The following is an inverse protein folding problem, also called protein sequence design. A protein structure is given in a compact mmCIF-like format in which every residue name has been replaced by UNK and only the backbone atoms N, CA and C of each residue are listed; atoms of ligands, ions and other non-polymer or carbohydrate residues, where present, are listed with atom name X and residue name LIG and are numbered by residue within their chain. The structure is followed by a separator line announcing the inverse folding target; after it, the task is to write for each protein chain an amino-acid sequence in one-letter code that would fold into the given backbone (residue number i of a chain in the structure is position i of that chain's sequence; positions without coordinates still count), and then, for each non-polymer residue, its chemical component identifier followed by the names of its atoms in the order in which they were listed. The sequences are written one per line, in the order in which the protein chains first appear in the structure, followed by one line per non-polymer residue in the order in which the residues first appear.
data_IF_187334440502
#
_entry.id   IF_187334440502
#
_cell.length_a   1.000
_cell.length_b   1.000
_cell.length_c   1.000
_cell.angle_alpha   90.00
_cell.angle_beta   90.00
_cell.angle_gamma   90.00
#
_symmetry.space_group_name_H-M   'P 1'
#
loop_
_entity.id
_entity.type
_entity.pdbx_description
1 polymer ?
#
# COMPACT_ATOMS: atom_id res chain seq x y z
N UNK A 1 6.44 -23.50 -4.50
CA UNK A 1 5.48 -22.19 -4.45
C UNK A 1 5.67 -21.64 -5.77
N UNK A 2 5.11 -20.64 -6.18
CA UNK A 2 5.38 -20.09 -7.49
C UNK A 2 4.94 -18.88 -7.54
N UNK A 3 5.43 -17.72 -7.75
CA UNK A 3 5.17 -15.82 -7.85
C UNK A 3 5.17 -15.73 -8.90
N UNK A 4 3.98 -14.98 -9.14
CA UNK A 4 3.63 -13.60 -10.73
C UNK A 4 4.32 -12.74 -10.32
N UNK A 5 4.76 -11.89 -10.86
CA UNK A 5 5.15 -10.27 -10.92
C UNK A 5 4.86 -9.76 -11.95
N UNK A 6 3.71 -8.86 -11.61
CA UNK A 6 3.11 -8.08 -12.79
C UNK A 6 3.10 -6.67 -12.76
N UNK A 7 3.85 -6.02 -14.17
CA UNK A 7 4.41 -4.70 -14.50
C UNK A 7 2.70 -4.15 -15.38
N UNK A 8 2.50 -3.34 -15.19
CA UNK A 8 1.73 -2.01 -15.76
C UNK A 8 2.90 -1.22 -16.34
N UNK A 9 2.22 -0.59 -17.37
CA UNK A 9 2.98 0.30 -18.29
C UNK A 9 2.19 0.86 -19.25
N UNK A 10 2.24 2.23 -19.38
CA UNK A 10 1.60 3.23 -20.07
C UNK A 10 2.46 4.74 -21.01
N UNK A 11 3.23 4.53 -21.74
CA UNK A 11 4.01 5.57 -22.55
C UNK A 11 4.87 5.82 -21.20
N UNK A 12 6.06 5.03 -20.69
CA UNK A 12 7.10 5.08 -20.45
C UNK A 12 7.74 3.85 -20.35
N UNK A 13 8.26 4.16 -21.28
CA UNK A 13 9.65 3.46 -22.09
C UNK A 13 11.29 3.25 -21.07
N UNK A 14 11.39 4.52 -20.29
CA UNK A 14 12.19 4.45 -19.60
C UNK A 14 12.17 4.18 -18.17
N UNK A 15 10.89 4.33 -17.79
CA UNK A 15 10.63 3.74 -16.54
C UNK A 15 10.92 1.99 -16.45
N UNK A 16 10.18 1.39 -17.42
CA UNK A 16 9.49 0.08 -17.96
C UNK A 16 10.77 -0.70 -17.99
N UNK A 17 12.23 0.17 -18.88
CA UNK A 17 13.23 -0.53 -18.96
C UNK A 17 14.03 -1.03 -17.76
N UNK A 18 14.09 0.21 -16.35
CA UNK A 18 14.57 0.29 -15.13
C UNK A 18 13.90 -1.09 -14.30
N UNK A 19 12.58 -1.24 -14.91
CA UNK A 19 11.97 -2.34 -14.09
C UNK A 19 11.99 -3.39 -14.38
N UNK A 20 12.31 -3.67 -15.59
CA UNK A 20 12.56 -4.84 -16.18
C UNK A 20 14.34 -5.54 -15.81
N UNK A 21 14.90 -4.25 -15.93
CA UNK A 21 16.40 -4.48 -15.69
C UNK A 21 16.61 -5.43 -14.22
N UNK A 22 15.90 -4.56 -13.35
CA UNK A 22 15.43 -4.86 -11.82
C UNK A 22 15.19 -6.13 -11.76
N UNK A 23 14.14 -6.95 -12.32
CA UNK A 23 13.29 -8.14 -12.08
C UNK A 23 14.49 -9.23 -13.21
N UNK A 24 15.04 -8.65 -14.76
CA UNK A 24 15.91 -9.69 -14.91
C UNK A 24 17.21 -10.36 -13.91
N UNK A 25 17.85 -8.94 -13.24
CA UNK A 25 18.96 -8.74 -12.31
C UNK A 25 18.82 -10.00 -10.84
N UNK A 26 17.36 -10.43 -10.83
CA UNK A 26 17.02 -11.07 -9.60
C UNK A 26 17.76 -12.55 -9.76
N UNK A 27 18.69 -13.32 -8.63
CA UNK A 27 19.36 -14.17 -8.53
C UNK A 27 18.03 -15.37 -8.72
N UNK A 28 16.93 -15.03 -8.45
CA UNK A 28 15.86 -16.24 -7.88
C UNK A 28 15.16 -15.96 -9.38
N UNK A 29 15.16 -17.02 -10.06
CA UNK A 29 14.51 -16.98 -11.54
C UNK A 29 13.30 -18.01 -11.66
N UNK A 30 12.46 -18.47 -10.86
CA UNK A 30 11.28 -19.77 -10.74
C UNK A 30 10.62 -18.93 -10.72
N UNK A 31 9.82 -17.71 -11.13
CA UNK A 31 8.54 -16.93 -11.20
C UNK A 31 8.49 -16.81 -12.34
N UNK A 32 7.03 -16.47 -12.65
CA UNK A 32 6.09 -15.67 -14.08
C UNK A 32 6.38 -14.05 -13.75
N UNK A 33 6.62 -13.75 -15.35
CA UNK A 33 6.70 -12.60 -15.03
C UNK A 33 6.00 -11.71 -16.41
N UNK A 34 4.72 -10.86 -15.91
CA UNK A 34 3.77 -10.57 -17.07
C UNK A 34 3.52 -9.25 -16.62
N UNK A 35 3.72 -8.53 -18.34
CA UNK A 35 3.68 -7.35 -18.66
C UNK A 35 2.56 -6.49 -19.09
N UNK A 36 1.71 -5.87 -19.18
CA UNK A 36 0.59 -5.26 -19.51
C UNK A 36 1.13 -3.95 -19.93
N UNK A 37 0.94 -3.53 -21.11
CA UNK A 37 1.13 -2.61 -21.63
C UNK A 37 -0.07 -1.75 -22.17
N UNK A 38 -0.63 -0.81 -21.78
CA UNK A 38 -1.43 0.12 -22.24
C UNK A 38 -1.58 0.86 -23.70
N UNK A 39 -1.40 -0.37 -24.66
CA UNK A 39 -1.01 0.19 -26.16
C UNK A 39 0.09 1.85 -26.09
N UNK A 40 0.84 1.48 -25.24
CA UNK A 40 2.12 2.72 -25.48
C UNK A 40 2.24 2.93 -27.24
N UNK A 41 2.46 4.33 -27.49
CA UNK A 41 3.00 4.78 -28.17
C UNK A 41 4.80 5.39 -28.72
N UNK A 42 5.47 4.99 -27.56
CA UNK A 42 7.05 5.22 -27.29
C UNK A 42 7.16 3.79 -27.80
N UNK A 43 8.56 3.99 -27.13
CA UNK A 43 9.63 2.43 -27.63
C UNK A 43 9.16 1.53 -26.52
N UNK A 44 7.91 1.29 -25.71
CA UNK A 44 7.59 0.50 -24.45
C UNK A 44 7.43 -1.00 -25.18
N UNK A 45 7.31 -0.97 -26.40
CA UNK A 45 7.19 -2.31 -26.90
C UNK A 45 8.39 -2.90 -27.42
N UNK A 46 9.37 -2.17 -28.28
CA UNK A 46 10.48 -2.91 -28.31
C UNK A 46 11.05 -2.97 -27.10
N UNK A 47 11.29 -1.99 -26.01
CA UNK A 47 11.83 -2.46 -24.94
C UNK A 47 11.46 -3.91 -24.15
N UNK A 48 10.23 -4.12 -24.03
CA UNK A 48 9.38 -5.49 -23.70
C UNK A 48 10.15 -6.25 -24.57
N UNK A 49 10.67 -6.47 -26.02
CA UNK A 49 11.15 -7.34 -26.70
C UNK A 49 12.38 -7.47 -26.59
N UNK A 50 13.31 -6.96 -26.45
CA UNK A 50 14.48 -6.60 -26.19
C UNK A 50 14.94 -7.53 -24.84
N UNK A 51 14.06 -7.63 -23.74
CA UNK A 51 14.26 -8.51 -22.84
C UNK A 51 13.50 -9.78 -22.83
N UNK A 52 12.57 -10.20 -23.72
CA UNK A 52 12.09 -11.23 -23.67
C UNK A 52 13.15 -12.44 -23.64
N UNK A 53 14.26 -12.44 -24.12
CA UNK A 53 15.16 -13.58 -24.03
C UNK A 53 16.09 -13.88 -22.49
N UNK A 54 15.50 -12.71 -21.51
CA UNK A 54 16.31 -12.53 -20.33
C UNK A 54 15.13 -13.42 -19.24
N UNK A 55 14.53 -13.54 -19.59
CA UNK A 55 12.75 -14.06 -18.83
C UNK A 55 12.84 -16.10 -19.32
N UNK A 56 12.22 -16.94 -18.50
CA UNK A 56 11.99 -18.49 -18.41
C UNK A 56 10.72 -17.99 -18.95
N UNK A 57 9.75 -17.51 -18.19
CA UNK A 57 8.28 -17.31 -18.28
C UNK A 57 7.94 -15.98 -18.19
N UNK A 58 8.13 -15.26 -19.30
CA UNK A 58 7.53 -13.97 -19.66
C UNK A 58 6.17 -14.08 -20.09
N UNK A 59 5.34 -13.03 -19.84
CA UNK A 59 3.90 -12.95 -20.79
C UNK A 59 3.69 -11.35 -21.27
N UNK A 60 3.20 -10.89 -22.14
CA UNK A 60 2.79 -9.79 -22.52
C UNK A 60 2.01 -9.42 -23.41
N UNK A 61 1.55 -8.54 -23.34
CA UNK A 61 0.30 -7.97 -24.05
C UNK A 61 0.12 -6.57 -24.57
N UNK A 62 0.29 -5.70 -25.60
CA UNK A 62 0.36 -4.41 -25.60
C UNK A 62 -1.23 -4.40 -26.39
N UNK A 63 -2.59 -3.70 -25.26
CA UNK A 63 -3.89 -3.33 -25.62
C UNK A 63 -4.25 -2.12 -24.96
N UNK A 64 -4.85 -1.24 -25.56
CA UNK A 64 -5.40 -0.11 -24.57
C UNK A 64 -6.22 -0.88 -23.70
N UNK A 65 -6.09 0.86 -22.50
CA UNK A 65 -6.77 -0.16 -21.13
C UNK A 65 -7.93 1.05 -20.28
N UNK A 66 -8.50 0.86 -19.99
CA UNK A 66 -9.66 1.92 -19.32
C UNK A 66 -8.33 1.97 -18.00
N UNK A 67 -7.68 2.57 -17.83
CA UNK A 67 -6.92 2.73 -16.45
C UNK A 67 -5.70 1.94 -15.84
N UNK A 68 -5.39 2.36 -14.89
CA UNK A 68 -4.31 1.52 -13.96
C UNK A 68 -5.01 -0.18 -13.68
N UNK A 69 -5.94 0.30 -13.00
CA UNK A 69 -6.55 -0.68 -12.74
C UNK A 69 -7.20 -1.82 -13.59
N UNK A 70 -7.56 -1.76 -14.28
CA UNK A 70 -7.96 -2.55 -15.21
C UNK A 70 -6.61 -3.69 -16.41
N UNK A 71 -5.66 -2.43 -16.27
CA UNK A 71 -4.24 -3.03 -16.80
C UNK A 71 -3.59 -3.91 -15.61
N UNK A 72 -3.56 -3.31 -14.02
CA UNK A 72 -3.27 -4.60 -12.89
C UNK A 72 -4.38 -5.67 -13.19
N UNK A 73 -5.43 -5.39 -13.58
CA UNK A 73 -6.82 -6.90 -13.34
C UNK A 73 -6.72 -7.86 -14.34
N UNK A 74 -6.11 -7.04 -15.65
CA UNK A 74 -5.77 -7.99 -16.80
C UNK A 74 -4.71 -8.95 -16.32
N UNK A 75 -3.59 -8.33 -15.63
CA UNK A 75 -2.12 -9.20 -15.08
C UNK A 75 -2.66 -9.94 -14.06
N UNK A 76 -3.60 -9.65 -13.06
CA UNK A 76 -4.16 -10.72 -12.09
C UNK A 76 -5.01 -11.75 -12.92
N UNK A 77 -5.78 -11.45 -14.04
CA UNK A 77 -5.93 -12.52 -14.18
C UNK A 77 -5.42 -13.43 -15.44
N UNK A 78 -4.27 -13.20 -15.86
CA UNK A 78 -3.35 -14.02 -16.52
C UNK A 78 -2.05 -14.67 -15.46
N UNK A 79 -2.23 -14.38 -14.43
CA UNK A 79 -1.33 -14.47 -13.26
C UNK A 79 -1.84 -16.01 -12.75
N UNK A 80 -0.82 -16.73 -12.86
CA UNK A 80 -1.02 -18.65 -12.63
C UNK A 80 -0.12 -18.65 -11.13
N UNK A 81 0.92 -17.99 -10.58
CA UNK A 81 1.84 -18.03 -9.71
C UNK A 81 0.13 -18.22 -8.18
N UNK A 82 0.98 -18.65 -7.02
CA UNK A 82 0.36 -18.84 -5.97
C UNK A 82 0.33 -17.69 -4.93
N UNK A 83 1.18 -16.26 -5.21
CA UNK A 83 1.56 -15.19 -5.30
C UNK A 83 1.69 -13.85 -6.21
N UNK A 84 1.35 -12.71 -5.66
CA UNK A 84 1.39 -11.98 -6.69
C UNK A 84 2.22 -10.80 -6.20
N UNK A 85 3.21 -10.17 -7.20
CA UNK A 85 3.44 -8.83 -6.60
C UNK A 85 2.98 -7.68 -7.58
N UNK A 86 2.92 -6.78 -7.31
CA UNK A 86 2.39 -5.68 -8.61
C UNK A 86 3.47 -5.11 -8.84
N UNK A 87 4.45 -4.63 -9.40
CA UNK A 87 6.01 -3.63 -9.78
C UNK A 87 5.11 -2.71 -10.71
N UNK A 88 4.78 -1.64 -10.89
CA UNK A 88 4.88 -0.81 -11.89
C UNK A 88 5.83 -0.18 -12.75
N UNK A 89 5.58 0.21 -13.72
CA UNK A 89 6.32 0.45 -14.86
C UNK A 89 7.45 1.81 -14.16
N UNK A 90 8.59 2.40 -13.66
CA UNK A 90 9.30 2.86 -13.32
C UNK A 90 10.00 2.83 -11.56
N UNK A 91 9.35 1.52 -10.73
CA UNK A 91 9.34 0.75 -9.33
C UNK A 91 10.38 -0.11 -9.91
N UNK A 92 11.09 0.05 -9.18
CA UNK A 92 12.37 -1.46 -9.56
C UNK A 92 12.35 -1.93 -8.04
N UNK A 93 13.35 -3.25 -8.34
CA UNK A 93 13.48 -4.32 -6.81
C UNK A 93 15.21 -3.50 -6.58
N UNK A 94 15.13 -3.36 -5.06
CA UNK A 94 16.64 -2.60 -4.27
C UNK A 94 17.57 -3.78 -4.36
N UNK A 95 17.04 -5.08 -4.82
CA UNK A 95 18.73 -5.42 -5.02
C UNK A 95 18.40 -7.11 -6.04
N UNK A 96 19.68 -7.67 -6.28
CA UNK A 96 18.90 -8.26 -7.09
C UNK A 96 18.81 -10.00 -6.03
N UNK A 97 18.69 -9.92 -4.78
CA UNK A 97 18.44 -10.89 -4.13
C UNK A 97 17.17 -10.83 -3.70
N UNK A 98 16.60 -9.73 -3.99
CA UNK A 98 14.88 -9.58 -3.22
C UNK A 98 14.28 -10.62 -3.62
N UNK A 99 13.69 -11.09 -4.21
CA UNK A 99 13.05 -12.16 -4.71
C UNK A 99 12.92 -13.49 -3.93
N UNK A 100 14.39 -14.14 -3.46
CA UNK A 100 14.75 -14.77 -3.40
C UNK A 100 14.74 -15.04 -1.42
N UNK A 101 14.76 -13.57 -0.72
CA UNK A 101 14.87 -13.39 0.59
C UNK A 101 13.22 -13.30 0.80
N UNK A 102 12.52 -12.90 0.00
CA UNK A 102 11.20 -12.61 0.03
C UNK A 102 10.43 -13.79 0.32
N UNK A 103 10.75 -14.89 -0.76
CA UNK A 103 10.58 -16.13 -1.15
C UNK A 103 10.76 -17.07 0.40
N UNK A 104 12.16 -16.66 0.75
CA UNK A 104 12.40 -17.75 2.02
C UNK A 104 11.45 -17.04 3.32
N UNK A 105 11.30 -15.62 3.38
CA UNK A 105 10.83 -14.95 4.39
C UNK A 105 9.08 -15.63 3.77
N UNK A 106 8.51 -15.63 3.45
CA UNK A 106 7.12 -16.67 3.44
C UNK A 106 7.11 -17.93 4.09
N UNK A 107 8.69 -18.54 3.56
CA UNK A 107 8.30 -20.20 4.11
C UNK A 107 8.64 -20.06 5.85
N UNK A 108 9.23 -19.30 6.07
CA UNK A 108 9.60 -19.05 7.76
C UNK A 108 8.36 -18.69 8.14
N UNK A 109 7.75 -17.77 7.84
CA UNK A 109 6.35 -17.02 7.84
C UNK A 109 4.79 -18.14 8.00
N UNK A 110 4.88 -19.08 7.41
CA UNK A 110 4.24 -20.47 7.45
C UNK A 110 3.31 -19.80 6.34
N UNK A 111 3.75 -18.93 5.13
CA UNK A 111 2.90 -18.70 3.86
C UNK A 111 1.54 -18.09 4.56
N UNK A 112 1.68 -16.59 4.62
CA UNK A 112 1.14 -15.93 5.20
C UNK A 112 0.06 -15.14 4.12
N UNK A 113 -1.30 -15.00 3.76
CA UNK A 113 -2.12 -14.56 3.19
C UNK A 113 -1.42 -13.37 1.96
N UNK A 114 -1.15 -12.56 3.04
CA UNK A 114 0.07 -11.58 2.29
C UNK A 114 1.21 -11.04 3.59
N UNK A 115 2.33 -11.39 2.88
CA UNK A 115 3.34 -10.78 3.09
C UNK A 115 4.11 -9.20 2.49
N UNK A 116 4.67 -8.67 3.32
CA UNK A 116 5.20 -7.17 3.24
C UNK A 116 6.39 -6.41 3.52
N UNK A 117 7.11 -5.97 2.98
CA UNK A 117 7.98 -5.08 3.46
C UNK A 117 8.79 -3.56 3.21
N UNK A 118 9.79 -3.32 3.51
CA UNK A 118 9.56 -1.98 3.18
C UNK A 118 9.92 -1.36 1.79
N UNK A 119 9.24 0.50 1.34
CA UNK A 119 9.31 0.75 0.80
C UNK A 119 10.45 1.60 -0.01
N UNK A 120 11.21 2.07 -0.43
CA UNK A 120 12.13 2.98 -0.53
C UNK A 120 11.82 4.10 -1.28
N UNK A 121 11.16 5.08 -0.85
CA UNK A 121 10.84 6.62 -1.99
C UNK A 121 12.14 7.44 -2.29
N UNK A 122 12.09 6.85 -3.45
CA UNK A 122 12.86 7.88 -4.53
C UNK A 122 12.41 9.34 -4.63
N UNK A 123 13.12 10.22 -4.52
CA UNK A 123 12.96 11.84 -4.88
C UNK A 123 13.86 12.02 -5.89
N UNK A 124 13.28 13.35 -6.40
CA UNK A 124 14.01 13.81 -7.88
C UNK A 124 15.37 14.50 -7.20
N UNK A 125 15.60 14.55 -6.33
CA UNK A 125 16.77 15.48 -5.50
C UNK A 125 17.88 14.74 -4.93
N UNK A 126 17.35 13.42 -5.36
CA UNK A 126 18.36 12.14 -4.72
C UNK A 126 17.95 11.47 -3.88
N UNK A 127 17.69 12.29 -2.60
CA UNK A 127 16.73 11.55 -1.52
C UNK A 127 16.31 10.15 -1.67
N UNK A 128 16.51 9.30 -0.63
CA UNK A 128 15.88 8.24 0.08
C UNK A 128 15.17 8.15 1.34
N UNK A 129 13.83 7.61 0.95
CA UNK A 129 13.11 7.39 2.55
C UNK A 129 12.57 6.46 2.96
N UNK A 130 13.17 5.57 3.68
CA UNK A 130 12.18 4.25 3.66
C UNK A 130 10.80 4.11 4.22
N UNK A 131 10.31 3.77 3.95
CA UNK A 131 8.45 3.57 4.46
C UNK A 131 8.62 2.24 4.83
N UNK A 132 8.13 2.38 5.95
CA UNK A 132 7.97 0.72 6.91
C UNK A 132 6.90 0.55 6.94
N UNK A 133 5.63 1.34 6.57
CA UNK A 133 4.51 0.83 6.50
C UNK A 133 3.17 1.15 7.63
N UNK A 134 2.96 -0.12 8.10
CA UNK A 134 2.50 -0.59 9.26
C UNK A 134 3.73 -1.06 10.66
N UNK A 135 5.11 -1.19 10.00
CA UNK A 135 6.20 -1.87 10.87
C UNK A 135 5.59 -3.37 11.57
N UNK A 136 4.90 -4.12 10.70
CA UNK A 136 4.58 -5.28 11.34
C UNK A 136 3.29 -4.67 12.91
N UNK A 137 3.06 -3.85 13.47
CA UNK A 137 1.74 -3.38 13.93
C UNK A 137 0.64 -3.88 13.06
N UNK A 138 -0.48 -4.03 13.74
CA UNK A 138 -1.72 -4.70 13.68
C UNK A 138 -2.30 -3.82 12.69
N UNK A 139 -2.75 -3.84 11.58
CA UNK A 139 -3.48 -3.29 11.01
C UNK A 139 -4.88 -2.32 11.10
N UNK A 140 -5.51 -1.60 11.70
CA UNK A 140 -6.54 -0.96 12.22
C UNK A 140 -7.44 -0.18 11.20
N UNK A 141 -8.91 -0.26 11.39
CA UNK A 141 -9.18 0.75 10.55
C UNK A 141 -8.89 2.26 10.43
N UNK A 142 -8.62 2.76 11.51
CA UNK A 142 -7.93 3.92 11.99
C UNK A 142 -6.75 4.05 10.69
N UNK A 143 -6.28 3.15 11.09
CA UNK A 143 -4.52 3.12 10.41
C UNK A 143 -4.69 2.61 8.71
N UNK A 144 -5.70 2.30 8.44
CA UNK A 144 -6.40 2.83 6.93
C UNK A 144 -6.88 3.82 6.67
N UNK A 145 -7.21 4.40 7.42
CA UNK A 145 -7.77 5.72 7.58
C UNK A 145 -7.21 7.17 7.01
N UNK A 146 -5.88 6.96 7.99
CA UNK A 146 -5.10 7.40 7.79
C UNK A 146 -3.94 7.25 6.67
N UNK A 147 -3.52 6.02 6.40
CA UNK A 147 -2.66 5.47 5.50
C UNK A 147 -2.79 4.35 4.35
N UNK A 148 -1.82 3.85 4.06
CA UNK A 148 -1.96 2.64 3.15
C UNK A 148 -0.73 1.40 3.86
N UNK A 149 -1.13 -0.08 2.70
CA UNK A 149 -0.09 -0.41 2.64
C UNK A 149 0.08 -0.62 1.49
N UNK A 150 1.53 -0.73 1.11
CA UNK A 150 2.22 -0.59 -0.42
C UNK A 150 2.00 -1.86 -0.98
N UNK A 151 1.42 -1.86 -2.40
CA UNK A 151 1.38 -3.16 -2.94
C UNK A 151 2.17 -3.67 -3.82
N UNK A 152 3.58 -2.51 -4.25
CA UNK A 152 4.67 -2.74 -4.96
C UNK A 152 5.81 -3.88 -4.06
N UNK A 153 5.31 -3.70 -2.80
CA UNK A 153 6.38 -4.11 -1.38
C UNK A 153 5.56 -5.38 -1.27
N UNK A 154 4.45 -5.68 -1.39
CA UNK A 154 3.86 -6.73 -0.87
C UNK A 154 3.75 -8.13 -2.09
N UNK A 155 3.63 -9.07 -1.14
CA UNK A 155 3.69 -10.53 -1.98
C UNK A 155 2.17 -11.01 -0.98
N UNK A 156 1.08 -10.87 -2.19
CA UNK A 156 -0.39 -11.39 -1.93
C UNK A 156 -0.97 -12.61 -2.31
N UNK A 157 -1.23 -13.19 -1.80
CA UNK A 157 -1.65 -15.06 -2.45
C UNK A 157 -3.53 -14.59 -3.09
N UNK A 158 -2.41 -15.09 -4.21
CA UNK A 158 -3.37 -14.98 -5.36
C UNK A 158 -5.32 -15.35 -5.27
N UNK A 159 -5.37 -16.25 -4.48
CA UNK A 159 -7.00 -16.91 -3.77
C UNK A 159 -7.89 -15.56 -3.49
N UNK A 160 -7.16 -14.54 -3.05
CA UNK A 160 -7.60 -13.86 -2.24
C UNK A 160 -8.16 -12.54 -2.75
N UNK A 161 -7.66 -12.32 -4.74
CA UNK A 161 -8.41 -11.82 -5.64
C UNK A 161 -9.55 -12.45 -5.93
N UNK A 162 -9.75 -14.10 -5.97
CA UNK A 162 -11.09 -14.60 -5.94
C UNK A 162 -11.84 -14.68 -4.85
N UNK A 163 -11.60 -14.72 -3.38
CA UNK A 163 -12.36 -14.79 -2.87
C UNK A 163 -12.80 -12.97 -2.59
N UNK A 164 -12.09 -12.22 -2.68
CA UNK A 164 -12.90 -10.27 -2.26
C UNK A 164 -12.69 -9.72 -3.31
N UNK A 165 -12.52 -10.49 -4.45
CA UNK A 165 -12.54 -9.68 -6.06
C UNK A 165 -11.45 -8.76 -6.60
N UNK A 166 -11.86 -8.37 -7.61
CA UNK A 166 -10.67 -7.45 -7.90
C UNK A 166 -10.52 -6.62 -7.85
N UNK A 167 -9.49 -5.48 -8.14
CA UNK A 167 -9.80 -3.95 -8.28
C UNK A 167 -10.35 -3.38 -9.00
N UNK A 168 -11.00 -2.21 -8.39
CA UNK A 168 -11.85 -1.26 -8.71
C UNK A 168 -11.95 -0.37 -9.91
N UNK A 169 -11.86 -1.04 -11.03
CA UNK A 169 -11.45 -0.12 -11.92
C UNK A 169 -12.02 1.32 -12.54
N UNK A 170 -13.29 1.50 -11.56
CA UNK A 170 -13.81 2.86 -11.60
C UNK A 170 -13.03 3.94 -10.72
N UNK A 171 -12.37 3.64 -9.63
CA UNK A 171 -11.14 4.34 -8.95
C UNK A 171 -10.12 4.45 -9.92
N UNK A 172 -9.44 5.58 -9.87
CA UNK A 172 -7.66 5.99 -10.66
C UNK A 172 -6.54 5.71 -9.61
N UNK A 173 -6.86 5.96 -8.56
CA UNK A 173 -5.47 5.78 -7.70
C UNK A 173 -5.78 5.04 -6.51
N UNK A 174 -6.54 4.82 -5.60
CA UNK A 174 -7.09 4.42 -4.85
C UNK A 174 -7.87 3.08 -4.43
N UNK A 175 -7.80 2.34 -5.41
CA UNK A 175 -8.41 0.97 -6.04
C UNK A 175 -7.71 -0.14 -5.02
N UNK A 176 -6.33 -0.11 -4.85
CA UNK A 176 -5.58 -0.62 -4.31
C UNK A 176 -5.56 -0.64 -2.54
N UNK A 177 -5.82 0.45 -2.19
CA UNK A 177 -6.26 1.01 -0.89
C UNK A 177 -7.89 0.21 -0.64
N UNK A 178 -8.74 0.62 -1.42
CA UNK A 178 -9.96 -0.12 -1.43
C UNK A 178 -9.95 -1.88 -0.98
N UNK A 179 -9.00 -2.23 -1.76
CA UNK A 179 -9.11 -3.61 -1.57
C UNK A 179 -8.87 -4.07 -0.59
N UNK A 180 -7.29 -3.47 -0.22
CA UNK A 180 -6.85 -3.95 1.54
C UNK A 180 -8.13 -3.67 2.61
N UNK A 181 -8.83 -2.32 2.55
CA UNK A 181 -9.73 -1.98 3.37
C UNK A 181 -10.55 -3.28 3.08
N UNK A 182 -10.95 -4.47 2.30
CA UNK A 182 -11.96 -5.28 1.62
C UNK A 182 -11.41 -6.38 2.92
N UNK A 183 -9.91 -6.64 2.41
CA UNK A 183 -9.63 -7.76 2.70
C UNK A 183 -8.84 -7.42 4.12
N UNK A 184 -8.30 -6.85 4.78
CA UNK A 184 -7.63 -6.60 5.48
C UNK A 184 -8.52 -5.96 7.06
N UNK A 185 -9.40 -5.17 6.93
CA UNK A 185 -10.43 -4.93 7.72
C UNK A 185 -11.60 -5.40 7.96
N UNK A 186 -12.08 -5.64 6.96
CA UNK A 186 -13.54 -6.59 6.67
C UNK A 186 -13.64 -8.04 6.55
N UNK A 187 -12.50 -8.43 6.42
CA UNK A 187 -12.02 -9.72 5.84
C UNK A 187 -11.21 -10.33 6.87
N UNK A 188 -10.65 -9.67 7.64
CA UNK A 188 -9.53 -9.91 8.96
C UNK A 188 -8.19 -10.56 8.49
N UNK A 189 -7.82 -10.77 7.19
CA UNK A 189 -6.81 -11.25 6.70
C UNK A 189 -5.32 -10.37 7.11
N UNK A 190 -5.02 -10.28 8.13
CA UNK A 190 -4.04 -9.23 8.55
C UNK A 190 -2.60 -9.77 8.23
N UNK A 191 -1.58 -8.85 7.47
CA UNK A 191 -0.64 -8.80 6.78
C UNK A 191 0.84 -9.25 8.09
N UNK A 192 1.76 -10.18 7.22
CA UNK A 192 2.84 -10.32 8.08
C UNK A 192 3.96 -9.45 7.54
N UNK A 193 4.12 -8.65 8.34
CA UNK A 193 5.65 -8.23 7.97
C UNK A 193 6.99 -8.57 8.07
N UNK A 194 7.60 -8.19 7.16
CA UNK A 194 9.60 -8.66 7.16
C UNK A 194 10.09 -7.36 7.25
N UNK A 195 11.09 -7.08 8.31
CA UNK A 195 11.68 -5.61 8.22
C UNK A 195 13.10 -5.94 6.84
N UNK A 196 12.72 -5.67 5.44
CA UNK A 196 13.67 -5.88 4.89
C UNK A 196 13.17 -4.78 3.79
N UNK A 197 14.22 -3.84 2.97
CA UNK A 197 13.68 -3.19 1.89
C UNK A 197 13.61 -4.51 0.64
N UNK A 198 12.36 -3.64 0.16
CA UNK A 198 11.83 -4.59 -1.50
C UNK A 198 12.08 -3.76 -2.29
N UNK A 199 11.35 -2.77 -2.83
CA UNK A 199 11.46 -1.85 -3.75
C UNK A 199 11.47 -0.47 -3.99
N UNK A 200 12.17 0.11 -4.76
CA UNK A 200 12.34 1.89 -5.12
C UNK A 200 11.05 1.89 -5.50
N UNK A 201 10.85 3.24 -5.26
CA UNK A 201 9.50 3.49 -5.64
C UNK A 201 9.39 5.05 -6.21
N UNK A 202 9.19 5.48 -7.08
CA UNK A 202 9.56 6.42 -7.69
C UNK A 202 8.25 7.51 -7.52
N UNK A 203 8.76 8.95 -6.16
CA UNK A 203 7.87 9.72 -6.24
C UNK A 203 7.21 10.45 -7.78
N UNK A 204 7.65 10.02 -8.75
CA UNK A 204 7.05 11.27 -9.85
C UNK A 204 5.71 10.56 -10.21
N UNK A 205 5.92 9.34 -9.96
CA UNK A 205 4.33 8.51 -10.45
C UNK A 205 2.96 9.72 -10.09
N UNK A 206 1.91 9.19 -10.95
CA UNK A 206 1.05 9.38 -11.06
C UNK A 206 -0.09 9.84 -9.66
N UNK A 207 0.16 8.31 -9.03
CA UNK A 207 -0.39 8.71 -7.65
C UNK A 207 0.21 9.81 -7.15
N UNK A 208 1.43 10.18 -7.01
CA UNK A 208 1.77 10.85 -6.05
C UNK A 208 1.80 12.37 -6.42
N UNK A 209 1.64 12.81 -8.01
CA UNK A 209 1.48 14.06 -8.85
C UNK A 209 -0.23 14.52 -8.81
N UNK A 210 -1.63 13.18 -8.02
CA UNK A 210 -2.46 13.44 -7.95
C UNK A 210 -3.19 13.18 -6.52
N UNK A 211 -2.68 13.54 -5.66
CA UNK A 211 -2.87 13.69 -4.35
C UNK A 211 -4.28 14.22 -3.82
N UNK A 212 -4.95 15.45 -4.55
CA UNK A 212 -6.58 16.00 -4.53
C UNK A 212 -7.45 14.44 -4.89
N UNK A 213 -7.03 14.14 -6.33
CA UNK A 213 -8.13 13.05 -6.29
C UNK A 213 -7.96 12.18 -6.10
N UNK A 214 -7.41 11.26 -4.80
CA UNK A 214 -6.75 10.39 -4.09
C UNK A 214 -7.58 10.27 -2.69
N UNK A 215 -7.77 12.11 -2.59
CA UNK A 215 -8.13 12.43 -1.21
C UNK A 215 -9.91 12.60 -1.66
N UNK A 216 -10.58 12.78 -2.67
CA UNK A 216 -11.74 12.84 -3.24
C UNK A 216 -12.19 10.80 -3.81
N UNK A 217 -11.50 10.64 -3.91
CA UNK A 217 -11.94 9.33 -4.30
C UNK A 217 -12.01 8.28 -2.83
N UNK A 218 -10.78 8.43 -1.89
CA UNK A 218 -10.95 8.06 -0.49
C UNK A 218 -12.21 8.69 0.04
N UNK A 219 -12.41 9.49 0.44
CA UNK A 219 -13.75 10.11 1.16
C UNK A 219 -14.94 9.74 0.22
N UNK A 220 -15.56 9.28 -1.21
CA UNK A 220 -16.12 8.11 -1.78
C UNK A 220 -16.41 7.25 -1.62
N UNK A 221 -15.10 6.61 -1.35
CA UNK A 221 -14.91 5.03 -1.00
C UNK A 221 -15.44 4.46 0.32
N UNK A 222 -15.03 5.81 1.51
CA UNK A 222 -15.55 5.49 2.67
C UNK A 222 -16.93 5.48 2.78
N UNK A 223 -17.29 6.72 2.48
CA UNK A 223 -18.86 7.03 2.59
C UNK A 223 -19.98 5.44 1.95
N UNK A 224 -19.28 5.16 0.98
CA UNK A 224 -19.45 3.86 0.94
C UNK A 224 -19.92 2.34 1.62
N UNK A 225 -18.46 2.00 2.26
CA UNK A 225 -18.13 1.46 3.06
C UNK A 225 -18.26 1.43 4.81
N UNK A 226 -18.89 2.71 4.80
CA UNK A 226 -18.68 2.87 6.61
C UNK A 226 -20.13 3.87 6.84
N UNK A 227 -20.76 3.05 7.65
CA UNK A 227 -22.32 4.01 8.43
C UNK A 227 -21.83 5.17 8.63
N UNK A 228 -22.64 6.17 7.99
CA UNK A 228 -22.05 7.43 8.24
C UNK A 228 -22.03 8.03 9.45
N UNK A 229 -22.50 7.79 10.61
CA UNK A 229 -21.89 7.97 12.27
C UNK A 229 -20.73 7.28 12.60
N UNK A 230 -20.76 6.28 11.62
CA UNK A 230 -18.33 5.28 12.06
C UNK A 230 -17.81 6.41 11.22
N UNK A 231 -18.10 6.65 10.24
CA UNK A 231 -17.39 7.74 9.23
C UNK A 231 -17.43 8.94 10.26
N UNK A 232 -18.24 9.92 10.82
CA UNK A 232 -18.08 10.94 11.54
C UNK A 232 -17.03 10.91 12.67
N UNK A 233 -16.95 9.78 13.33
CA UNK A 233 -16.00 9.64 14.23
C UNK A 233 -14.64 9.59 14.03
N UNK A 234 -14.39 9.17 12.56
CA UNK A 234 -13.18 9.09 12.28
C UNK A 234 -12.50 10.21 11.72
N UNK A 235 -13.65 11.19 10.95
CA UNK A 235 -13.62 12.58 10.41
C UNK A 235 -13.23 13.29 11.72
N UNK A 236 -13.77 13.41 12.60
CA UNK A 236 -13.70 14.16 13.99
C UNK A 236 -12.39 13.76 14.65
N UNK A 237 -12.19 11.92 14.72
CA UNK A 237 -11.21 11.58 16.04
C UNK A 237 -9.59 11.18 15.42
N UNK A 238 -10.08 11.20 13.77
CA UNK A 238 -8.69 10.56 12.85
C UNK A 238 -7.75 10.88 13.36
N UNK A 239 -7.12 12.58 13.28
CA UNK A 239 -5.90 13.53 13.82
C UNK A 239 -5.94 13.86 14.58
N UNK A 240 -7.04 13.83 15.90
CA UNK A 240 -6.51 14.02 17.02
C UNK A 240 -5.67 12.87 17.66
N UNK A 241 -6.35 11.77 17.30
CA UNK A 241 -5.73 10.25 18.14
C UNK A 241 -4.25 9.84 17.40
N UNK A 242 -4.17 10.39 15.64
CA UNK A 242 -2.73 10.15 15.58
C UNK A 242 -1.67 11.45 16.14
N UNK A 243 -1.84 12.47 16.37
CA UNK A 243 -1.31 12.96 17.47
C UNK A 243 -0.78 12.60 18.70
N UNK A 244 -2.23 12.28 19.26
CA UNK A 244 -1.96 11.61 20.65
C UNK A 244 -0.70 9.79 20.78
N UNK A 245 -1.38 9.47 19.67
CA UNK A 245 -0.32 8.36 18.95
C UNK A 245 0.97 8.71 19.41
N UNK A 246 1.65 9.62 18.94
CA UNK A 246 2.67 10.60 18.15
C UNK A 246 3.11 10.88 19.92
N UNK A 247 2.21 11.53 20.55
CA UNK A 247 2.93 12.12 22.15
C UNK A 247 3.27 11.06 22.60
N UNK A 248 2.41 9.54 22.83
CA UNK A 248 2.77 8.51 23.58
C UNK A 248 4.45 7.55 22.98
N UNK A 249 4.96 7.97 22.43
CA UNK A 249 6.36 7.62 22.16
C UNK A 249 7.23 8.92 22.85
N UNK A 250 6.41 9.90 23.22
CA UNK A 250 7.77 10.85 24.26
C UNK A 250 7.34 10.77 25.92
N UNK A 251 7.80 9.84 26.18
CA UNK A 251 7.31 9.45 27.56
C UNK A 251 7.12 10.66 28.57
N UNK A 252 8.02 11.99 28.79
CA UNK A 252 7.95 13.01 29.38
C UNK A 252 6.85 14.00 28.64
N UNK A 253 6.63 14.18 27.13
CA UNK A 253 5.51 14.92 27.20
C UNK A 253 4.17 14.52 27.17
N UNK A 254 4.35 12.79 27.03
CA UNK A 254 2.75 12.59 27.71
C UNK A 254 2.60 12.42 29.13
N UNK A 255 3.59 12.41 30.04
CA UNK A 255 3.81 12.56 31.42
C UNK A 255 2.94 13.65 31.71
N UNK A 256 3.36 15.07 30.96
CA UNK A 256 2.89 16.14 31.11
C UNK A 256 1.44 16.33 31.06
N UNK A 257 1.27 15.99 29.34
CA UNK A 257 -0.12 16.09 29.03
C UNK A 257 -1.32 15.46 29.98
N UNK A 258 -0.71 14.26 30.35
CA UNK A 258 -1.43 13.63 31.26
C UNK A 258 -1.78 14.49 32.71
N UNK A 259 -0.61 15.23 33.05
CA UNK A 259 -0.68 16.10 34.84
C UNK A 259 -1.87 17.07 34.86
N UNK A 260 -1.58 17.54 33.32
CA UNK A 260 -2.81 18.86 32.58
C UNK A 260 -3.81 18.41 32.76
N UNK A 261 -4.43 17.07 32.32
CA UNK A 261 -5.54 16.84 31.79
C UNK A 261 -5.89 16.20 33.40
N UNK A 262 -5.44 16.16 34.52
CA UNK A 262 -5.64 15.87 35.60
C UNK A 262 -6.27 16.76 36.51
N UNK A 263 -5.48 17.64 36.27
CA UNK A 263 -5.88 19.36 37.01
C UNK A 263 -7.02 20.21 36.20
N UNK A 264 -7.37 20.03 35.07
CA UNK A 264 -8.36 20.56 34.11
C UNK A 264 -9.47 19.47 35.10
N UNK A 265 -9.56 18.14 34.81
CA UNK A 265 -11.08 17.30 35.53
C UNK A 265 -10.84 17.88 37.00
N UNK A 266 -10.03 17.70 38.12
CA UNK A 266 -10.29 18.62 39.14
C UNK A 266 -11.22 20.01 39.01
N UNK A 267 -10.13 20.92 38.61
CA UNK A 267 -11.13 22.74 38.26
C UNK A 267 -12.31 22.18 37.84
N UNK A 268 -12.61 21.36 36.50
CA UNK A 268 -14.61 20.82 36.23
C UNK A 268 -15.04 20.68 37.55
N UNK A 269 -14.53 19.44 38.10
CA UNK A 269 -15.24 18.77 38.88
C UNK A 269 -15.60 20.21 40.43
N UNK A 270 -14.39 20.78 40.91
CA UNK A 270 -14.42 21.66 41.19
C UNK A 270 -16.25 23.27 41.45
N UNK A 271 -15.82 23.47 39.91
CA UNK A 271 -16.75 24.15 39.21
C UNK A 271 -18.40 23.84 39.66
N UNK A 272 -17.96 22.50 38.92
CA UNK A 272 -19.62 22.01 38.74
C UNK A 272 -20.24 22.05 39.99
N UNK A 273 -19.21 21.76 41.13
CA UNK A 273 -19.65 21.54 42.74
C UNK A 273 -20.47 22.67 43.02
N UNK A 274 -19.68 24.47 43.01
CA UNK A 274 -19.89 25.45 42.95
C UNK A 274 -21.08 25.52 42.51
N UNK A 275 -21.26 25.14 41.02
CA UNK A 275 -22.64 26.05 40.37
C UNK A 275 -23.75 25.09 40.85
N UNK A 276 -23.67 23.45 41.69
CA UNK A 276 -24.98 23.07 42.33
C UNK A 276 -25.46 23.95 43.42
N UNK A 277 -24.30 24.22 44.13
CA UNK A 277 -24.38 25.05 45.51
C UNK A 277 -24.86 26.24 45.39
N UNK A 278 -24.71 27.23 44.41
CA UNK A 278 -25.59 28.23 43.67
C UNK A 278 -26.85 27.79 43.17
N UNK A 279 -27.52 26.70 43.54
CA UNK A 279 -29.09 26.31 42.49
C UNK A 279 -29.65 26.02 43.74
N UNK A 280 -29.25 25.92 44.85
CA UNK A 280 -29.99 25.39 46.12
C UNK A 280 -29.88 26.65 47.20
N UNK A 281 -29.43 27.61 46.73
CA UNK A 281 -29.68 29.20 47.81
C UNK A 281 -30.64 30.35 46.71
#
# INVERSE_FOLDING_TARGET
MTLSIITINRNNAVGLEKTLASVAAQTFKEFEYIVIDGASIDESAEVIKAHETEFAHLKWVSEPDMGIYNAMNKGLKMASGNYIQILNSGDCLVADDVIERMTQALQEKGYPNILYGNMVKCFPDGRRLVDKGFAGQEITMLGMYTGTLNHDSAYIRRDLFKKYGYYDETLRIVSDWKWYLQVIIFGGEQPQYVDMDVTLFDMEGFSETNKDLAKVERKKVLEQMLPSAVLADYDQFASPMDQFKRLQRHPLAYRIVWFMERCLFKMEKAQNKKNKTAQWN
#
